data_IF_975999268097
#
_entry.id   IF_975999268097
#
_cell.length_a   1.000
_cell.length_b   1.000
_cell.length_c   1.000
_cell.angle_alpha   90.00
_cell.angle_beta   90.00
_cell.angle_gamma   90.00
#
_symmetry.space_group_name_H-M   'P 1'
#
loop_
_entity.id
_entity.type
_entity.pdbx_description
1 polymer ?
#
# COMPACT_ATOMS: atom_id res chain seq x y z
N UNK A 1 -5.34 22.11 -37.14
CA UNK A 1 -4.48 22.19 -35.88
C UNK A 1 -5.60 21.92 -34.98
N UNK A 2 -5.14 20.60 -33.91
CA UNK A 2 -6.23 20.52 -33.03
C UNK A 2 -5.69 21.03 -32.06
N UNK A 3 -5.88 22.04 -31.40
CA UNK A 3 -5.68 22.25 -30.13
C UNK A 3 -6.57 21.73 -29.19
N UNK A 4 -6.58 20.87 -28.80
CA UNK A 4 -7.03 19.76 -27.83
C UNK A 4 -5.95 20.05 -27.05
N UNK A 5 -5.91 21.35 -26.45
CA UNK A 5 -4.97 21.27 -25.13
C UNK A 5 -5.26 20.73 -23.76
N UNK A 6 -4.35 20.01 -23.65
CA UNK A 6 -4.09 19.58 -22.25
C UNK A 6 -5.32 20.06 -21.41
N UNK A 7 -6.59 19.03 -20.97
CA UNK A 7 -7.38 19.15 -19.64
C UNK A 7 -6.41 19.01 -18.51
N UNK A 8 -5.91 20.28 -17.32
CA UNK A 8 -4.98 19.67 -16.42
C UNK A 8 -6.04 18.65 -15.66
N UNK A 9 -5.57 17.74 -15.26
CA UNK A 9 -5.46 16.62 -14.52
C UNK A 9 -6.40 17.28 -13.40
N UNK A 10 -7.77 17.00 -13.07
CA UNK A 10 -8.74 17.76 -12.22
C UNK A 10 -7.87 17.02 -10.97
N UNK A 11 -8.11 18.09 -10.12
CA UNK A 11 -7.63 18.23 -8.75
C UNK A 11 -8.36 17.44 -7.89
N UNK A 12 -7.69 16.77 -7.13
CA UNK A 12 -7.95 16.02 -6.11
C UNK A 12 -8.60 16.94 -5.30
N UNK A 13 -10.15 16.58 -4.66
CA UNK A 13 -10.30 17.68 -3.22
C UNK A 13 -9.12 17.80 -2.35
N UNK A 14 -8.47 17.17 -2.06
CA UNK A 14 -7.75 17.28 -0.49
C UNK A 14 -6.18 18.19 -1.59
N UNK A 15 -5.49 17.98 -3.03
CA UNK A 15 -4.82 18.60 -3.22
C UNK A 15 -5.40 20.01 -3.55
N UNK A 16 -6.32 20.68 -3.90
CA UNK A 16 -7.42 21.65 -4.08
C UNK A 16 -6.86 22.20 -2.89
N UNK A 17 -7.62 21.61 -1.27
CA UNK A 17 -7.47 22.28 -0.22
C UNK A 17 -6.39 22.63 0.29
N UNK A 18 -5.01 21.90 -0.42
CA UNK A 18 -3.41 22.03 0.27
C UNK A 18 -3.50 23.59 -0.47
N UNK A 19 -3.52 23.57 -2.30
CA UNK A 19 -3.30 25.22 -2.72
C UNK A 19 -3.77 25.95 -2.15
N UNK A 20 -5.17 26.23 -1.26
CA UNK A 20 -6.10 27.02 -1.07
C UNK A 20 -5.68 27.57 0.43
N UNK A 21 -5.07 26.43 1.08
CA UNK A 21 -4.27 27.09 2.36
C UNK A 21 -2.94 27.47 1.96
N UNK A 22 -2.34 26.81 1.46
CA UNK A 22 -0.91 27.41 1.16
C UNK A 22 -0.98 29.01 0.36
N UNK A 23 -2.19 29.61 -0.51
CA UNK A 23 -2.38 30.40 -0.87
C UNK A 23 -3.35 31.32 0.79
N UNK A 24 -3.80 31.00 1.53
CA UNK A 24 -4.21 31.75 2.74
C UNK A 24 -3.24 32.24 3.47
N UNK A 25 -2.20 31.10 3.70
CA UNK A 25 -0.67 31.36 4.35
C UNK A 25 0.36 32.45 4.00
N UNK A 26 0.55 32.54 2.56
CA UNK A 26 1.32 33.67 1.63
C UNK A 26 0.07 34.69 1.99
N UNK A 27 -1.06 34.73 1.48
CA UNK A 27 -1.91 36.39 2.26
C UNK A 27 -1.80 36.85 3.44
N UNK A 28 -1.33 35.54 4.08
CA UNK A 28 -1.23 36.16 6.03
C UNK A 28 0.40 36.42 6.11
N UNK A 29 1.11 36.07 5.21
CA UNK A 29 2.64 36.54 5.95
C UNK A 29 2.61 38.15 5.07
N UNK A 30 1.97 38.26 3.78
CA UNK A 30 2.08 39.38 3.28
C UNK A 30 1.08 40.35 3.82
N UNK A 31 0.23 40.17 4.51
CA UNK A 31 -0.47 41.37 5.87
C UNK A 31 0.79 41.68 6.94
N UNK A 32 1.10 40.75 7.84
CA UNK A 32 1.70 40.84 8.66
C UNK A 32 3.31 41.59 8.45
N UNK A 33 3.49 41.64 6.85
CA UNK A 33 4.66 42.62 6.33
C UNK A 33 4.51 43.96 6.30
N UNK A 34 2.84 44.30 6.42
CA UNK A 34 2.87 45.49 5.98
C UNK A 34 2.97 46.77 7.44
N UNK A 35 2.99 47.39 6.90
CA UNK A 35 3.25 49.08 8.05
C UNK A 35 1.78 49.15 8.39
N UNK A 36 2.35 49.68 9.98
CA UNK A 36 0.83 49.65 10.71
C UNK A 36 -0.24 50.59 10.29
N UNK A 37 -1.25 51.02 9.71
CA UNK A 37 -2.33 51.22 9.27
C UNK A 37 -2.46 52.59 9.91
N UNK A 38 -2.30 53.74 8.91
CA UNK A 38 -2.06 55.39 9.72
C UNK A 38 -3.96 55.86 9.89
N UNK A 39 -4.98 55.25 8.34
CA UNK A 39 -5.80 55.89 8.11
C UNK A 39 -6.78 55.17 8.07
N UNK A 40 -8.29 55.39 8.27
CA UNK A 40 -9.63 55.00 8.69
C UNK A 40 -9.52 53.32 7.34
N UNK A 41 -9.20 53.87 6.39
CA UNK A 41 -9.63 53.17 4.81
C UNK A 41 -8.46 52.32 4.46
N UNK A 42 -7.45 52.77 5.21
CA UNK A 42 -6.05 51.17 5.88
C UNK A 42 -6.42 50.16 6.39
N UNK A 43 -7.22 50.88 8.03
CA UNK A 43 -7.29 49.88 8.57
C UNK A 43 -8.72 49.08 8.09
N UNK A 44 -9.56 49.19 7.59
CA UNK A 44 -10.89 48.92 6.77
C UNK A 44 -10.35 47.52 5.55
N UNK A 45 -9.37 48.11 4.58
CA UNK A 45 -8.66 47.48 3.86
C UNK A 45 -7.92 46.30 4.60
N UNK A 46 -6.87 46.34 6.00
CA UNK A 46 -6.58 45.22 6.64
C UNK A 46 -7.52 44.58 7.31
N UNK A 47 -8.61 44.69 7.40
CA UNK A 47 -9.67 43.95 7.88
C UNK A 47 -10.61 43.03 6.85
N UNK A 48 -10.76 43.90 6.00
CA UNK A 48 -11.12 43.13 4.85
C UNK A 48 -10.63 41.78 4.14
N UNK A 49 -9.01 42.40 3.97
CA UNK A 49 -8.31 40.89 4.09
C UNK A 49 -7.83 39.72 4.91
N UNK A 50 -8.16 40.43 6.02
CA UNK A 50 -8.10 39.05 6.93
C UNK A 50 -9.30 38.61 7.08
N UNK A 51 -10.54 39.20 7.13
CA UNK A 51 -11.85 38.42 6.96
C UNK A 51 -11.65 37.53 5.65
N UNK A 52 -10.93 37.73 4.90
CA UNK A 52 -10.74 36.94 2.91
C UNK A 52 -10.23 35.74 3.88
N UNK A 53 -8.91 35.53 4.47
CA UNK A 53 -7.53 34.99 5.02
C UNK A 53 -8.61 33.55 5.62
N UNK A 54 -9.53 34.32 6.88
CA UNK A 54 -10.19 33.49 8.13
C UNK A 54 -11.19 32.73 7.23
N UNK A 55 -11.94 33.24 5.74
CA UNK A 55 -13.15 32.77 5.13
C UNK A 55 -12.20 31.46 3.88
N UNK A 56 -11.50 31.70 4.14
CA UNK A 56 -10.01 30.58 2.87
C UNK A 56 -9.99 29.15 4.25
N UNK A 57 -9.60 29.58 5.04
CA UNK A 57 -9.79 28.43 6.40
C UNK A 57 -10.43 27.43 6.75
N UNK A 58 -11.37 28.53 7.20
CA UNK A 58 -13.13 27.89 7.21
C UNK A 58 -13.55 27.06 6.25
N UNK A 59 -13.18 27.50 5.03
CA UNK A 59 -13.80 26.38 4.16
C UNK A 59 -12.99 25.63 3.70
N UNK A 60 -11.71 25.59 4.12
CA UNK A 60 -10.81 23.94 4.31
C UNK A 60 -10.83 23.28 5.23
N UNK A 61 -11.39 24.17 6.29
CA UNK A 61 -11.83 22.92 7.34
C UNK A 61 -12.72 22.59 7.15
N UNK A 62 -13.82 23.26 6.87
CA UNK A 62 -15.08 22.83 6.90
C UNK A 62 -15.33 21.48 5.75
N UNK A 63 -14.54 21.79 4.63
CA UNK A 63 -14.45 20.37 3.24
C UNK A 63 -13.62 19.52 4.18
N UNK A 64 -12.37 19.71 5.01
CA UNK A 64 -11.76 18.36 5.51
C UNK A 64 -12.67 18.01 6.70
N UNK A 65 -13.46 18.35 7.81
CA UNK A 65 -14.67 17.85 8.34
C UNK A 65 -15.43 16.90 7.76
N UNK A 66 -15.78 17.31 6.93
CA UNK A 66 -17.11 16.73 6.10
C UNK A 66 -16.15 15.56 5.25
N UNK A 67 -15.09 15.78 4.60
CA UNK A 67 -14.25 14.64 4.41
C UNK A 67 -14.02 13.34 5.32
N UNK A 68 -13.62 13.45 6.35
CA UNK A 68 -13.31 12.76 7.32
C UNK A 68 -14.86 11.90 8.06
N UNK A 69 -15.73 12.88 8.00
CA UNK A 69 -17.49 12.05 8.27
C UNK A 69 -17.69 11.09 7.41
N UNK A 70 -16.97 11.12 5.99
CA UNK A 70 -17.62 10.46 5.00
C UNK A 70 -17.10 8.85 4.96
N UNK A 71 -15.46 9.53 5.20
CA UNK A 71 -14.82 8.42 5.12
C UNK A 71 -14.95 7.31 6.81
N UNK A 72 -15.29 7.96 7.95
CA UNK A 72 -15.66 7.31 9.14
C UNK A 72 -17.03 6.46 8.84
N UNK A 73 -17.91 7.17 8.08
CA UNK A 73 -19.23 6.42 7.19
C UNK A 73 -18.98 5.30 6.54
N UNK A 74 -17.83 5.33 5.53
CA UNK A 74 -17.86 4.40 5.04
C UNK A 74 -17.03 3.19 5.78
N UNK A 75 -15.97 3.37 7.10
CA UNK A 75 -15.40 2.30 7.48
C UNK A 75 -16.97 1.63 8.29
N UNK A 76 -17.51 2.05 8.80
CA UNK A 76 -18.85 1.71 9.54
C UNK A 76 -19.73 0.90 8.97
N UNK A 77 -19.95 1.44 7.50
CA UNK A 77 -20.28 0.61 6.69
C UNK A 77 -19.87 -0.86 6.46
N UNK A 78 -18.53 -0.59 5.83
CA UNK A 78 -17.29 -1.76 5.84
C UNK A 78 -17.52 -3.24 7.39
N UNK A 79 -17.36 -2.97 8.01
CA UNK A 79 -17.65 -3.52 9.99
C UNK A 79 -18.96 -3.97 9.18
N UNK A 80 -20.03 -3.08 9.26
CA UNK A 80 -21.27 -3.89 9.29
C UNK A 80 -21.69 -4.91 8.82
N UNK A 81 -21.04 -4.38 7.66
CA UNK A 81 -20.97 -5.74 5.69
C UNK A 81 -20.38 -6.92 6.46
N UNK A 82 -19.08 -6.25 6.65
CA UNK A 82 -18.08 -7.67 7.41
C UNK A 82 -18.64 -8.50 8.60
N UNK A 83 -19.32 -7.92 9.79
CA UNK A 83 -20.42 -8.39 10.74
C UNK A 83 -21.54 -9.75 9.69
N UNK A 84 -22.06 -8.64 9.28
CA UNK A 84 -23.30 -9.39 8.44
C UNK A 84 -22.88 -10.67 7.82
N UNK A 85 -22.34 -10.94 6.70
CA UNK A 85 -21.80 -11.79 6.48
C UNK A 85 -21.81 -12.74 7.05
N UNK A 86 -22.49 -14.56 6.93
CA UNK A 86 -22.86 -15.06 7.52
C UNK A 86 -20.62 -16.03 6.90
N UNK A 87 -20.38 -16.66 8.17
CA UNK A 87 -19.16 -17.38 8.19
C UNK A 87 -19.56 -17.99 6.78
N UNK A 88 -18.60 -18.13 5.53
CA UNK A 88 -18.80 -19.51 5.02
C UNK A 88 -18.74 -20.89 5.73
N UNK A 89 -20.10 -21.38 5.24
CA UNK A 89 -20.20 -22.91 5.95
C UNK A 89 -18.93 -23.49 6.45
N UNK A 90 -18.10 -23.88 7.73
CA UNK A 90 -17.10 -24.54 7.74
C UNK A 90 -16.49 -25.32 6.66
N UNK A 91 -15.22 -24.83 6.06
CA UNK A 91 -14.61 -25.79 4.88
C UNK A 91 -14.50 -27.31 5.79
N UNK A 92 -14.71 -28.49 4.59
CA UNK A 92 -14.88 -29.70 4.88
C UNK A 92 -13.66 -30.17 5.81
N UNK A 93 -13.92 -30.55 7.38
CA UNK A 93 -12.83 -30.34 8.18
C UNK A 93 -11.65 -30.56 7.22
N UNK A 94 -11.45 -29.26 8.21
CA UNK A 94 -9.54 -29.73 7.58
C UNK A 94 -8.97 -30.78 8.61
N UNK A 95 -8.71 -31.86 7.71
CA UNK A 95 -7.91 -32.61 8.72
C UNK A 95 -6.89 -32.46 8.87
N UNK A 96 -6.14 -32.02 10.28
CA UNK A 96 -5.09 -31.53 10.98
C UNK A 96 -4.10 -32.01 9.99
N UNK A 97 -3.59 -32.10 8.85
CA UNK A 97 -2.56 -33.20 8.39
C UNK A 97 -1.38 -33.22 9.18
N UNK A 98 -0.71 -34.34 9.70
CA UNK A 98 0.31 -34.28 10.63
C UNK A 98 1.37 -33.70 9.79
N UNK A 99 2.56 -33.31 10.18
CA UNK A 99 3.69 -33.43 9.77
C UNK A 99 4.29 -34.42 8.86
N UNK A 100 3.90 -35.89 9.06
CA UNK A 100 4.12 -36.83 8.80
C UNK A 100 3.55 -37.16 7.37
N UNK A 101 2.47 -36.76 7.04
CA UNK A 101 1.34 -36.87 5.71
C UNK A 101 2.04 -35.75 4.79
N UNK A 102 2.37 -34.43 5.77
CA UNK A 102 3.10 -33.48 4.61
C UNK A 102 4.26 -34.01 4.52
N UNK A 103 4.78 -34.73 5.23
CA UNK A 103 6.20 -35.25 4.44
C UNK A 103 6.32 -36.33 3.74
N UNK A 104 5.07 -36.81 3.63
CA UNK A 104 4.96 -38.14 2.62
C UNK A 104 4.14 -37.85 1.68
N UNK A 105 3.52 -36.75 1.43
CA UNK A 105 3.30 -36.41 -0.13
C UNK A 105 4.21 -35.23 -0.44
N UNK A 106 5.05 -34.69 0.02
CA UNK A 106 6.43 -34.12 -0.07
C UNK A 106 7.29 -35.36 -0.87
N UNK A 107 7.68 -36.31 -0.55
CA UNK A 107 8.41 -37.46 -0.78
C UNK A 107 7.79 -37.78 -1.65
N UNK A 108 6.65 -38.54 -2.01
CA UNK A 108 5.85 -38.46 -3.15
C UNK A 108 5.83 -37.86 -4.31
N UNK A 109 6.00 -36.44 -4.10
CA UNK A 109 5.88 -35.81 -5.38
C UNK A 109 7.34 -35.74 -5.82
N UNK A 110 8.22 -36.19 -5.18
CA UNK A 110 9.53 -36.05 -5.05
C UNK A 110 9.94 -36.90 -5.99
N UNK A 111 9.67 -38.66 -5.50
CA UNK A 111 9.77 -39.60 -6.35
C UNK A 111 9.01 -39.71 -8.07
N UNK A 112 7.55 -39.10 -7.88
CA UNK A 112 7.17 -38.70 -8.77
C UNK A 112 8.18 -37.84 -10.13
N UNK A 113 8.92 -36.67 -9.91
CA UNK A 113 9.39 -35.89 -10.78
C UNK A 113 10.92 -36.35 -10.90
N UNK A 114 11.17 -37.15 -10.16
CA UNK A 114 12.61 -38.18 -10.49
C UNK A 114 12.29 -39.41 -11.14
N UNK A 115 10.89 -40.33 -11.24
CA UNK A 115 10.34 -41.01 -12.56
C UNK A 115 10.02 -40.20 -13.79
N UNK A 116 9.99 -39.52 -13.85
CA UNK A 116 9.66 -38.00 -15.06
C UNK A 116 11.02 -38.01 -15.66
N UNK A 117 11.81 -37.75 -14.73
CA UNK A 117 13.00 -36.82 -15.02
C UNK A 117 13.83 -38.76 -15.92
N UNK A 118 13.42 -39.68 -15.27
CA UNK A 118 14.56 -41.03 -15.99
C UNK A 118 13.37 -41.49 -16.84
N UNK A 119 12.48 -40.69 -17.54
CA UNK A 119 11.74 -41.15 -18.65
C UNK A 119 11.10 -42.74 -18.10
N UNK A 120 10.54 -42.45 -17.30
CA UNK A 120 10.58 -44.18 -16.56
C UNK A 120 11.36 -45.78 -16.92
N UNK A 121 12.50 -44.98 -17.30
CA UNK A 121 14.04 -46.17 -17.21
C UNK A 121 14.16 -46.67 -15.83
N UNK A 122 14.47 -47.79 -15.00
CA UNK A 122 14.84 -47.54 -13.68
C UNK A 122 16.08 -47.91 -13.44
N UNK A 123 16.92 -48.10 -14.55
CA UNK A 123 18.75 -48.08 -14.79
C UNK A 123 18.55 -46.75 -14.17
N UNK A 124 18.33 -45.98 -15.57
CA UNK A 124 18.47 -44.44 -15.34
C UNK A 124 17.94 -43.64 -14.19
N UNK A 125 17.13 -44.19 -13.18
CA UNK A 125 17.04 -43.82 -11.81
C UNK A 125 17.36 -44.13 -10.79
N UNK A 126 18.02 -45.20 -11.02
CA UNK A 126 19.42 -45.66 -10.35
C UNK A 126 20.77 -44.77 -10.32
N UNK A 127 20.78 -44.30 -11.34
CA UNK A 127 22.52 -43.46 -11.44
C UNK A 127 21.81 -42.00 -11.14
N UNK A 128 20.47 -41.48 -11.47
CA UNK A 128 20.16 -40.10 -10.88
C UNK A 128 19.94 -40.06 -9.51
N UNK A 129 19.75 -41.57 -8.91
CA UNK A 129 19.36 -41.36 -7.04
C UNK A 129 21.20 -41.41 -6.79
N UNK A 130 21.68 -42.13 -7.46
CA UNK A 130 22.99 -42.32 -7.17
C UNK A 130 23.91 -40.95 -7.14
N UNK A 131 24.02 -39.86 -7.82
CA UNK A 131 24.49 -38.61 -8.17
C UNK A 131 23.74 -37.74 -7.17
N UNK A 132 23.18 -37.83 -6.52
CA UNK A 132 22.45 -37.21 -4.92
C UNK A 132 22.80 -37.19 -3.85
N UNK A 133 23.49 -38.40 -3.59
CA UNK A 133 23.96 -39.17 -2.33
C UNK A 133 25.62 -39.32 -2.26
N UNK A 134 26.10 -38.70 -3.37
CA UNK A 134 27.71 -38.87 -3.28
C UNK A 134 27.86 -37.48 -2.81
N UNK A 135 28.60 -37.52 -1.49
CA UNK A 135 28.86 -36.74 -0.38
C UNK A 135 30.17 -35.99 -1.17
N UNK A 136 30.39 -35.04 -1.41
CA UNK A 136 31.99 -34.71 -1.75
C UNK A 136 32.98 -34.65 -0.53
N UNK A 137 33.95 -36.12 -0.83
CA UNK A 137 35.40 -36.19 -0.26
C UNK A 137 35.81 -35.54 -0.18
N UNK A 138 36.30 -35.10 0.82
CA UNK A 138 37.09 -34.16 1.28
C UNK A 138 39.05 -34.83 0.69
N UNK A 139 39.35 -34.07 0.09
CA UNK A 139 41.08 -33.91 -0.40
C UNK A 139 41.80 -33.82 1.04
N UNK A 140 42.01 -34.99 1.91
CA UNK A 140 43.07 -34.20 2.79
C UNK A 140 44.60 -34.17 1.72
N UNK A 141 44.71 -32.93 1.68
CA UNK A 141 46.38 -33.09 0.79
C UNK A 141 47.10 -33.56 2.34
N UNK A 142 48.47 -34.24 2.70
CA UNK A 142 48.93 -34.71 3.42
C UNK A 142 50.31 -34.81 2.52
N UNK A 143 51.54 -34.73 3.57
CA UNK A 143 52.91 -34.92 3.39
C UNK A 143 53.28 -33.84 1.92
N UNK A 144 54.78 -33.48 2.14
CA UNK A 144 55.97 -33.55 3.22
C UNK A 144 56.37 -32.41 3.87
N UNK A 145 56.96 -32.45 4.78
CA UNK A 145 58.28 -31.95 5.48
C UNK A 145 59.73 -32.37 4.38
#
# INVERSE_FOLDING_TARGET
MDTAADIPEALTPETRRGHLRAIADRMLLALSREADPKTGEEIEKGIRRALLIERLYARCDATEAKAIKNAVASIEQQVAAKKASPSPAPPPAQTKETQAEIASRALAMKAKALYRASKGDPESLRQVMARHFETPVAKNRKDTS
#
